data_IF_779612401746
#
_entry.id   IF_779612401746
#
_cell.length_a   1.000
_cell.length_b   1.000
_cell.length_c   1.000
_cell.angle_alpha   90.00
_cell.angle_beta   90.00
_cell.angle_gamma   90.00
#
_symmetry.space_group_name_H-M   'P 1'
#
loop_
_entity.id
_entity.type
_entity.pdbx_description
1 polymer ?
#
# COMPACT_ATOMS: atom_id res chain seq x y z
N UNK A 1 -25.29 -41.14 -69.96
CA UNK A 1 -24.41 -40.91 -70.75
C UNK A 1 -23.72 -39.88 -69.51
N UNK A 2 -22.40 -40.48 -68.85
CA UNK A 2 -21.62 -39.32 -67.79
C UNK A 2 -22.42 -39.99 -66.73
N UNK A 3 -21.89 -40.61 -65.63
CA UNK A 3 -20.45 -40.96 -64.82
C UNK A 3 -19.89 -39.54 -64.22
N UNK A 4 -19.61 -39.82 -62.53
CA UNK A 4 -18.66 -39.52 -61.74
C UNK A 4 -18.87 -37.62 -61.36
N UNK A 5 -18.99 -37.93 -59.96
CA UNK A 5 -17.55 -38.26 -59.27
C UNK A 5 -18.08 -37.55 -57.44
N UNK A 6 -17.85 -38.67 -56.57
CA UNK A 6 -17.77 -39.11 -55.33
C UNK A 6 -16.77 -37.38 -54.36
N UNK A 7 -17.01 -36.95 -53.62
CA UNK A 7 -16.04 -35.93 -52.81
C UNK A 7 -16.61 -36.14 -51.05
N UNK A 8 -15.75 -37.08 -50.73
CA UNK A 8 -15.87 -37.06 -49.12
C UNK A 8 -14.94 -35.65 -48.08
N UNK A 9 -15.47 -35.17 -47.58
CA UNK A 9 -15.02 -34.34 -46.11
C UNK A 9 -15.46 -34.86 -45.09
N UNK A 10 -14.75 -35.07 -44.08
CA UNK A 10 -15.07 -35.41 -43.05
C UNK A 10 -14.08 -34.33 -42.02
N UNK A 11 -14.91 -33.45 -41.39
CA UNK A 11 -14.07 -32.46 -40.08
C UNK A 11 -15.41 -32.38 -39.28
N UNK A 12 -15.95 -32.39 -38.13
CA UNK A 12 -15.14 -32.29 -36.89
C UNK A 12 -15.30 -31.54 -36.17
N UNK A 13 -16.25 -31.39 -35.22
CA UNK A 13 -17.21 -30.56 -34.47
C UNK A 13 -16.18 -30.31 -33.23
N UNK A 14 -16.22 -28.95 -33.34
CA UNK A 14 -15.54 -28.22 -32.00
C UNK A 14 -16.96 -27.42 -31.69
N UNK A 15 -17.33 -27.70 -30.54
CA UNK A 15 -18.07 -26.69 -29.83
C UNK A 15 -17.12 -25.20 -29.40
N UNK A 16 -18.11 -24.13 -29.88
CA UNK A 16 -17.54 -22.58 -29.68
C UNK A 16 -18.02 -22.54 -28.34
N UNK A 17 -17.19 -22.87 -27.03
CA UNK A 17 -17.21 -22.57 -25.77
C UNK A 17 -17.10 -20.66 -25.72
N UNK A 18 -17.94 -20.02 -25.91
CA UNK A 18 -17.17 -19.07 -25.57
C UNK A 18 -17.74 -18.77 -24.07
N UNK A 19 -16.50 -19.04 -23.21
CA UNK A 19 -16.49 -18.87 -21.69
C UNK A 19 -16.33 -17.10 -21.98
N UNK A 20 -17.18 -16.72 -21.64
CA UNK A 20 -16.92 -15.07 -21.48
C UNK A 20 -16.26 -15.52 -19.42
N UNK A 21 -15.29 -15.33 -19.86
CA UNK A 21 -14.93 -15.33 -18.28
C UNK A 21 -14.66 -13.94 -18.14
N UNK A 22 -15.48 -13.39 -17.27
CA UNK A 22 -16.16 -11.97 -16.45
C UNK A 22 -14.09 -11.93 -16.36
N UNK A 23 -13.82 -10.91 -17.11
CA UNK A 23 -12.45 -10.43 -16.42
C UNK A 23 -12.90 -9.55 -15.39
N UNK A 24 -13.22 -9.71 -13.78
CA UNK A 24 -13.99 -9.07 -13.19
C UNK A 24 -11.91 -7.34 -13.56
N UNK A 25 -12.59 -6.32 -14.05
CA UNK A 25 -11.41 -5.86 -13.81
C UNK A 25 -11.51 -5.04 -12.63
N UNK A 26 -10.01 -5.76 -11.94
CA UNK A 26 -9.58 -5.03 -10.75
C UNK A 26 -9.28 -3.76 -10.88
N UNK A 27 -10.07 -2.99 -10.28
CA UNK A 27 -10.36 -2.07 -9.69
C UNK A 27 -8.40 -1.25 -9.59
N UNK A 28 -7.70 -0.72 -9.94
CA UNK A 28 -6.26 -0.43 -9.90
C UNK A 28 -6.46 0.65 -8.39
N UNK A 29 -6.23 0.70 -8.11
CA UNK A 29 -6.42 2.08 -6.45
C UNK A 29 -5.61 3.03 -7.22
N UNK A 30 -6.60 4.00 -6.71
CA UNK A 30 -6.87 5.53 -6.93
C UNK A 30 -6.20 6.49 -5.74
N UNK A 31 -5.53 7.41 -6.30
CA UNK A 31 -5.39 8.46 -5.41
C UNK A 31 -5.63 9.84 -5.52
N UNK A 32 -7.03 9.90 -4.97
CA UNK A 32 -8.37 10.50 -4.85
C UNK A 32 -7.73 12.16 -4.13
N UNK A 33 -7.33 13.08 -4.99
CA UNK A 33 -6.97 14.59 -4.55
C UNK A 33 -8.32 15.33 -4.31
N UNK A 34 -8.13 15.86 -2.65
CA UNK A 34 -9.07 16.33 -2.39
C UNK A 34 -8.71 18.54 -2.74
N UNK A 35 -9.92 19.17 -2.84
CA UNK A 35 -9.41 20.40 -3.18
C UNK A 35 -8.59 21.08 -2.19
N UNK A 36 -8.33 21.00 -1.45
CA UNK A 36 -7.59 21.50 -0.27
C UNK A 36 -5.55 21.25 -0.34
N UNK A 37 -5.53 20.36 -1.61
CA UNK A 37 -4.32 20.02 -1.99
C UNK A 37 -3.82 21.08 -2.97
N UNK A 38 -2.61 21.97 -2.64
CA UNK A 38 -1.70 22.55 -3.52
C UNK A 38 -1.06 22.10 -4.74
N UNK A 39 -1.14 22.59 -6.33
CA UNK A 39 -1.06 21.96 -7.52
C UNK A 39 0.69 21.34 -7.52
N UNK A 40 1.44 21.83 -6.47
CA UNK A 40 2.47 21.66 -6.62
C UNK A 40 3.05 20.07 -5.88
N UNK A 41 2.11 20.11 -4.26
CA UNK A 41 1.93 19.19 -3.60
C UNK A 41 1.07 17.92 -4.09
N UNK A 42 0.03 18.16 -5.17
CA UNK A 42 -0.65 17.26 -5.68
C UNK A 42 0.43 16.41 -6.65
N UNK A 43 1.59 17.30 -8.09
CA UNK A 43 2.28 16.44 -8.72
C UNK A 43 3.38 15.47 -7.73
N UNK A 44 4.00 16.54 -6.69
CA UNK A 44 4.33 15.03 -5.64
C UNK A 44 3.66 14.03 -5.54
N UNK A 45 2.29 13.93 -4.63
CA UNK A 45 1.90 13.35 -4.25
C UNK A 45 1.74 11.88 -5.70
N UNK A 46 1.21 12.54 -6.84
CA UNK A 46 1.06 11.14 -7.50
C UNK A 46 2.10 10.75 -8.35
N UNK A 47 3.44 11.14 -8.31
CA UNK A 47 4.66 10.72 -8.17
C UNK A 47 4.96 9.45 -7.47
N UNK A 48 4.95 10.29 -6.09
CA UNK A 48 4.85 9.16 -5.24
C UNK A 48 4.15 7.93 -5.05
N UNK A 49 2.84 7.86 -5.50
CA UNK A 49 1.88 7.29 -5.33
C UNK A 49 2.16 5.81 -6.67
N UNK A 50 2.88 6.06 -7.89
CA UNK A 50 3.24 5.86 -8.66
C UNK A 50 3.89 4.53 -8.44
N UNK A 51 5.16 5.53 -7.48
CA UNK A 51 6.18 4.65 -6.54
C UNK A 51 5.96 3.71 -5.86
N UNK A 52 5.19 4.02 -4.76
CA UNK A 52 3.97 2.77 -4.10
C UNK A 52 3.39 2.06 -4.72
N UNK A 53 2.61 2.21 -6.13
CA UNK A 53 2.11 1.06 -6.63
C UNK A 53 2.87 -0.01 -7.16
N UNK A 54 3.76 0.45 -7.97
CA UNK A 54 4.87 -0.37 -8.01
C UNK A 54 5.94 -0.87 -7.32
N UNK A 55 5.88 -0.67 -5.95
CA UNK A 55 6.25 -1.47 -4.99
C UNK A 55 5.29 -2.33 -4.25
N UNK A 56 3.63 -2.35 -4.50
CA UNK A 56 2.82 -3.25 -3.81
C UNK A 56 1.86 -3.88 -4.93
N UNK A 57 2.69 -3.81 -6.30
CA UNK A 57 1.74 -4.10 -7.71
C UNK A 57 0.78 -5.49 -7.08
N UNK A 58 1.80 -6.77 -6.54
CA UNK A 58 0.95 -7.84 -6.36
C UNK A 58 -0.17 -7.57 -5.20
N UNK A 59 0.05 -6.82 -4.26
CA UNK A 59 -1.47 -6.39 -3.62
C UNK A 59 -2.26 -5.28 -3.85
N UNK A 60 -2.44 -5.04 -4.85
CA UNK A 60 -3.27 -3.86 -5.06
C UNK A 60 -4.83 -4.15 -4.92
N UNK A 61 -5.28 -5.07 -4.99
CA UNK A 61 -6.25 -6.16 -5.02
C UNK A 61 -6.50 -5.74 -3.73
N UNK A 62 -5.81 -5.78 -2.81
CA UNK A 62 -6.65 -5.54 -1.33
C UNK A 62 -6.84 -4.11 -0.67
N UNK A 63 -6.41 -3.26 -0.87
CA UNK A 63 -6.42 -1.73 -0.46
C UNK A 63 -7.28 -0.69 -0.99
N UNK A 64 -7.42 -0.72 -2.45
CA UNK A 64 -8.43 -0.07 -2.97
C UNK A 64 -7.96 1.33 -3.45
N UNK A 65 -8.90 2.41 -3.33
CA UNK A 65 -8.96 4.44 -3.26
C UNK A 65 -8.32 4.57 -2.18
N UNK A 66 -7.52 5.54 -2.17
CA UNK A 66 -6.82 6.29 -0.89
C UNK A 66 -6.92 8.11 -1.13
N UNK A 67 -7.72 8.24 -0.15
CA UNK A 67 -8.22 10.37 -0.51
C UNK A 67 -6.96 11.42 0.38
N UNK A 68 -6.65 12.35 -0.47
CA UNK A 68 -5.71 13.27 -0.07
C UNK A 68 -6.14 14.21 0.55
N UNK A 69 -5.91 14.66 1.97
CA UNK A 69 -5.99 16.18 2.04
C UNK A 69 -4.87 16.90 2.66
N UNK A 70 -5.07 18.18 2.55
CA UNK A 70 -3.71 19.33 3.71
C UNK A 70 -4.32 19.87 4.59
N UNK A 71 -3.73 20.20 5.70
CA UNK A 71 -3.94 20.83 6.69
C UNK A 71 -2.88 21.61 7.16
N UNK A 72 -3.37 22.51 7.60
CA UNK A 72 -2.54 23.47 8.52
C UNK A 72 -2.51 23.58 10.04
N UNK A 73 -3.35 22.87 10.62
CA UNK A 73 -3.25 22.49 12.10
C UNK A 73 -3.29 21.17 12.86
N UNK A 74 -2.73 20.44 11.96
CA UNK A 74 -2.00 18.83 12.39
C UNK A 74 -1.35 19.13 13.50
N UNK A 75 -1.17 18.10 14.29
CA UNK A 75 -0.32 18.16 15.84
C UNK A 75 0.92 17.15 15.01
N UNK A 76 0.31 16.16 14.55
CA UNK A 76 1.62 15.09 13.70
C UNK A 76 1.89 15.96 11.87
N UNK A 77 2.84 15.29 11.25
CA UNK A 77 3.23 15.55 10.23
C UNK A 77 2.12 15.09 9.42
N UNK A 78 1.55 13.98 9.68
CA UNK A 78 0.34 13.46 8.66
C UNK A 78 -0.37 12.75 9.65
N UNK A 79 -1.42 12.56 9.17
CA UNK A 79 -2.51 11.32 9.83
C UNK A 79 -3.61 9.94 8.90
N UNK A 80 -3.88 9.11 9.03
CA UNK A 80 -4.80 8.24 8.70
C UNK A 80 -5.72 8.10 9.11
N UNK A 81 -6.99 8.62 8.37
CA UNK A 81 -8.41 8.39 8.79
C UNK A 81 -8.91 6.43 8.17
N UNK A 82 -8.97 5.87 8.92
CA UNK A 82 -9.23 4.51 8.47
C UNK A 82 -10.70 4.39 7.97
N UNK A 83 -11.37 4.90 8.68
CA UNK A 83 -12.87 4.55 8.69
C UNK A 83 -13.43 5.94 7.07
N UNK A 84 -12.61 6.12 6.43
CA UNK A 84 -12.57 7.34 5.24
C UNK A 84 -11.74 7.24 4.18
N UNK A 85 -10.80 6.37 4.57
CA UNK A 85 -9.33 5.98 3.66
C UNK A 85 -8.97 7.34 3.03
N UNK A 86 -8.46 8.56 4.41
CA UNK A 86 -8.27 9.40 4.13
C UNK A 86 -6.85 9.72 4.52
N UNK A 87 -5.83 10.32 3.98
CA UNK A 87 -4.59 10.99 4.36
C UNK A 87 -4.84 12.41 4.82
N UNK A 88 -4.79 13.19 6.08
CA UNK A 88 -4.54 13.85 5.70
C UNK A 88 -2.56 14.42 6.03
N UNK A 89 -2.32 15.57 5.59
CA UNK A 89 -0.65 16.30 5.32
C UNK A 89 -0.67 17.11 5.82
N UNK A 90 0.07 17.40 6.68
CA UNK A 90 0.29 18.81 6.96
C UNK A 90 1.21 20.11 6.60
N UNK A 91 0.94 20.76 5.87
CA UNK A 91 1.37 21.59 5.41
C UNK A 91 1.50 23.21 5.97
N UNK A 92 2.71 23.94 5.40
CA UNK A 92 3.56 23.30 4.31
C UNK A 92 4.69 22.30 4.95
N UNK A 93 5.41 21.39 3.83
CA UNK A 93 6.33 21.25 3.93
C UNK A 93 7.35 21.04 3.06
N UNK A 94 8.46 20.65 3.28
CA UNK A 94 9.56 20.00 1.98
C UNK A 94 9.49 19.19 1.82
N UNK A 95 9.66 19.11 -0.02
CA UNK A 95 9.22 17.72 -0.58
C UNK A 95 9.32 16.72 -0.06
N UNK A 96 10.94 16.22 0.57
CA UNK A 96 11.32 15.34 1.29
C UNK A 96 10.61 14.71 2.20
N UNK A 97 10.18 15.78 3.80
CA UNK A 97 9.03 15.61 4.18
C UNK A 97 7.31 15.22 4.24
N UNK A 98 7.30 15.83 3.37
CA UNK A 98 6.07 15.63 2.46
C UNK A 98 5.66 13.84 1.82
N UNK A 99 6.72 13.88 0.78
CA UNK A 99 7.09 12.08 0.45
C UNK A 99 6.41 11.08 1.51
N UNK A 100 8.15 11.54 2.50
CA UNK A 100 8.04 10.58 3.55
C UNK A 100 6.73 10.32 4.65
N UNK A 101 6.01 11.60 4.54
CA UNK A 101 4.40 11.35 5.31
C UNK A 101 3.71 10.88 4.77
N UNK A 102 3.10 10.81 3.20
CA UNK A 102 2.45 10.56 2.19
C UNK A 102 2.55 8.88 2.13
N UNK A 103 4.19 8.44 2.18
CA UNK A 103 4.52 6.73 2.33
C UNK A 103 4.32 6.05 3.30
N UNK A 104 4.72 6.61 4.59
CA UNK A 104 4.02 6.64 6.53
C UNK A 104 2.93 5.88 6.35
N UNK A 105 1.50 7.32 6.05
CA UNK A 105 0.43 7.35 5.96
C UNK A 105 -0.07 6.30 4.93
N UNK A 106 0.18 5.77 3.96
CA UNK A 106 -0.52 4.98 3.02
C UNK A 106 0.26 3.54 3.33
N UNK A 107 1.24 3.03 4.26
CA UNK A 107 1.42 2.11 4.90
C UNK A 107 0.51 1.30 5.52
N UNK A 108 -0.50 2.63 6.94
CA UNK A 108 -1.16 2.42 7.22
C UNK A 108 -2.52 1.64 6.47
N UNK A 109 -3.01 2.51 5.71
CA UNK A 109 -3.72 2.06 4.50
C UNK A 109 -3.92 0.97 4.31
N UNK A 110 -2.62 0.10 3.46
CA UNK A 110 -2.19 -1.41 3.37
C UNK A 110 -2.55 -1.77 4.44
N UNK A 111 -2.04 -1.74 5.47
CA UNK A 111 -2.57 -2.12 7.34
C UNK A 111 -4.23 -2.13 7.46
N UNK A 112 -4.46 -1.28 7.30
CA UNK A 112 -6.25 -1.32 7.41
C UNK A 112 -7.14 -2.25 6.49
N UNK A 113 -6.82 -2.16 5.00
CA UNK A 113 -7.49 -2.11 3.99
C UNK A 113 -7.27 -3.68 3.42
N UNK A 114 -6.21 -4.40 3.65
CA UNK A 114 -5.32 -5.75 3.20
C UNK A 114 -5.50 -6.44 4.53
N UNK A 115 -6.64 -7.16 4.64
CA UNK A 115 -6.70 -8.11 5.46
C UNK A 115 -5.63 -9.34 6.23
N UNK A 116 -4.41 -9.93 4.27
CA UNK A 116 -3.66 -10.66 4.03
C UNK A 116 -2.47 -9.87 4.97
N UNK A 117 -2.64 -8.42 5.14
CA UNK A 117 -1.64 -7.83 5.26
C UNK A 117 -1.23 -8.62 7.24
N UNK A 118 -2.39 -8.99 8.12
CA UNK A 118 -2.15 -9.72 9.15
C UNK A 118 -0.93 -10.92 9.18
N UNK A 119 -0.71 -11.56 8.21
CA UNK A 119 0.29 -12.76 7.25
C UNK A 119 1.66 -12.07 7.60
N UNK A 120 1.88 -10.59 7.11
CA UNK A 120 3.38 -10.63 7.35
C UNK A 120 3.34 -10.07 8.51
N UNK A 121 2.61 -9.27 9.80
CA UNK A 121 3.15 -9.06 11.57
C UNK A 121 4.02 -10.23 11.65
N UNK A 122 4.02 -11.53 11.63
CA UNK A 122 4.64 -12.03 12.66
C UNK A 122 6.05 -11.87 12.14
N UNK A 123 6.52 -12.59 11.07
CA UNK A 123 7.77 -12.33 10.16
C UNK A 123 8.22 -11.10 10.06
N UNK A 124 7.54 -9.83 10.13
CA UNK A 124 8.43 -8.48 10.16
C UNK A 124 8.67 -8.46 12.24
N UNK A 125 7.90 -8.89 12.83
CA UNK A 125 8.39 -8.96 14.28
C UNK A 125 9.62 -9.24 14.26
N UNK A 126 9.58 -10.80 13.91
CA UNK A 126 10.97 -11.52 13.91
C UNK A 126 11.69 -10.52 13.40
N UNK A 127 11.46 -10.28 12.07
CA UNK A 127 13.03 -9.46 11.14
C UNK A 127 13.30 -8.33 12.07
N UNK A 128 12.27 -7.78 12.66
CA UNK A 128 12.67 -6.18 13.75
C UNK A 128 13.36 -6.58 14.72
N UNK A 129 13.35 -8.58 14.91
CA UNK A 129 14.09 -8.29 16.49
C UNK A 129 13.23 -8.12 17.60
N UNK A 130 12.04 -8.12 17.28
CA UNK A 130 11.11 -8.10 18.24
C UNK A 130 10.68 -9.61 19.13
N UNK A 131 10.06 -9.48 19.82
CA UNK A 131 9.35 -10.59 19.95
C UNK A 131 7.80 -10.96 18.98
N UNK A 132 7.49 -11.82 18.57
CA UNK A 132 6.92 -12.57 17.65
C UNK A 132 5.27 -12.64 18.05
N UNK A 133 5.07 -12.31 19.44
CA UNK A 133 4.23 -11.75 20.30
C UNK A 133 3.78 -10.66 20.88
N UNK A 134 4.27 -9.83 20.34
CA UNK A 134 4.49 -7.99 20.74
C UNK A 134 3.26 -7.85 20.33
N UNK A 135 2.23 -7.12 20.58
CA UNK A 135 1.31 -6.54 20.19
C UNK A 135 1.29 -5.53 19.03
N UNK A 136 0.71 -6.07 18.24
CA UNK A 136 1.22 -4.91 16.40
C UNK A 136 0.66 -3.43 16.82
N UNK A 137 -0.36 -2.99 17.43
CA UNK A 137 -0.73 -1.67 18.17
C UNK A 137 -1.57 -2.24 19.47
N UNK A 138 -1.38 -1.26 20.83
CA UNK A 138 -1.45 -1.10 21.92
C UNK A 138 -3.13 -0.67 22.01
N UNK A 139 -2.90 -2.18 22.91
CA UNK A 139 -4.83 -1.83 23.23
C UNK A 139 -5.16 -0.88 24.21
N UNK A 140 -5.84 -0.10 23.65
CA UNK A 140 -6.80 1.27 24.27
C UNK A 140 -6.34 2.46 23.43
N UNK A 141 -7.04 3.60 24.13
CA UNK A 141 -7.17 5.02 23.33
C UNK A 141 -5.36 5.47 23.30
N UNK A 142 -5.81 5.43 21.76
CA UNK A 142 -4.43 5.87 21.25
C UNK A 142 -3.96 7.76 21.48
N UNK A 143 -5.10 8.05 22.26
CA UNK A 143 -4.76 9.94 22.43
C UNK A 143 -3.72 10.23 24.15
N UNK A 144 -3.70 8.38 24.49
CA UNK A 144 -2.83 9.01 26.10
C UNK A 144 -1.75 8.55 25.24
N UNK A 145 -1.00 7.66 24.59
CA UNK A 145 0.53 7.27 24.29
C UNK A 145 1.08 8.71 23.90
N UNK A 146 2.62 8.54 24.97
CA UNK A 146 3.38 9.88 24.61
C UNK A 146 3.88 9.32 23.38
N UNK A 147 4.35 10.64 22.85
CA UNK A 147 5.07 10.92 21.38
C UNK A 147 6.56 9.85 21.62
N UNK A 148 7.21 9.96 22.53
CA UNK A 148 8.04 8.80 22.86
C UNK A 148 7.97 7.79 22.75
N UNK A 149 7.14 7.14 23.08
CA UNK A 149 6.80 5.54 23.24
C UNK A 149 6.17 5.36 21.40
N UNK A 150 5.52 5.86 19.90
CA UNK A 150 5.48 5.99 19.21
C UNK A 150 6.40 4.79 18.43
N UNK A 151 8.07 5.35 18.71
CA UNK A 151 9.16 4.22 18.06
C UNK A 151 9.19 3.28 18.36
N UNK A 152 8.14 2.92 19.44
CA UNK A 152 8.34 1.63 20.20
C UNK A 152 7.18 0.67 19.52
N UNK A 153 6.32 1.12 18.71
CA UNK A 153 5.30 0.55 18.46
C UNK A 153 5.50 -0.14 17.24
N UNK A 154 4.83 -1.92 16.52
CA UNK A 154 5.56 -2.40 15.36
C UNK A 154 4.63 -1.47 14.39
N UNK A 155 3.23 -1.37 14.49
CA UNK A 155 3.01 -0.31 13.51
C UNK A 155 3.05 0.56 12.82
N UNK A 156 3.42 1.79 13.50
CA UNK A 156 5.09 3.08 13.34
C UNK A 156 6.05 2.16 12.65
N UNK A 157 7.02 1.27 13.40
CA UNK A 157 8.08 1.11 13.00
C UNK A 157 7.84 0.16 11.46
N UNK A 158 7.09 -0.41 11.17
CA UNK A 158 6.48 -1.01 9.95
C UNK A 158 6.58 -0.04 8.67
N UNK A 159 5.33 1.24 9.03
CA UNK A 159 5.59 2.40 8.13
C UNK A 159 6.84 3.22 7.77
N UNK A 160 7.59 3.12 8.65
CA UNK A 160 9.04 3.50 8.72
C UNK A 160 9.51 2.77 7.84
N UNK A 161 9.56 1.15 7.83
CA UNK A 161 10.06 0.65 7.27
C UNK A 161 9.89 0.55 5.57
N UNK A 162 8.35 0.85 5.18
CA UNK A 162 7.94 1.03 4.12
C UNK A 162 8.44 2.18 3.46
N UNK A 163 8.59 3.34 4.12
CA UNK A 163 9.03 4.72 3.73
C UNK A 163 10.97 4.16 3.21
N UNK A 164 11.49 3.39 3.71
CA UNK A 164 12.70 3.14 3.64
C UNK A 164 12.44 2.40 2.20
N UNK A 165 11.69 1.32 1.96
CA UNK A 165 11.21 0.22 0.79
C UNK A 165 10.97 1.12 -0.63
N UNK A 166 9.92 1.88 -0.36
CA UNK A 166 9.77 2.99 -1.48
C UNK A 166 11.06 4.12 -1.70
N UNK A 167 11.23 4.88 -0.85
CA UNK A 167 11.95 6.06 -0.89
C UNK A 167 13.69 5.70 -1.22
N UNK A 168 13.90 4.42 -0.67
CA UNK A 168 15.25 3.88 -0.54
C UNK A 168 15.86 4.78 0.31
N UNK A 169 15.87 5.14 0.86
CA UNK A 169 16.34 6.34 2.70
C UNK A 169 15.09 6.92 3.29
N UNK A 170 15.31 7.39 4.46
CA UNK A 170 14.38 7.71 5.61
C UNK A 170 15.60 9.40 5.31
N UNK A 171 14.63 10.18 4.41
CA UNK A 171 15.14 11.12 4.39
C UNK A 171 14.18 12.52 5.74
N UNK A 172 14.04 12.00 6.53
CA UNK A 172 13.65 12.55 8.13
C UNK A 172 13.50 11.68 9.11
N UNK A 173 14.71 11.71 9.75
CA UNK A 173 15.41 10.80 10.67
C UNK A 173 14.22 10.74 12.07
N UNK A 174 13.16 9.63 12.33
CA UNK A 174 12.62 9.18 13.52
C UNK A 174 13.35 8.41 14.47
N UNK A 175 13.02 8.03 15.77
CA UNK A 175 13.21 7.43 16.96
C UNK A 175 12.69 5.71 16.52
N UNK A 176 12.17 5.17 15.51
CA UNK A 176 11.53 4.34 15.05
C UNK A 176 12.73 3.47 14.46
N UNK A 177 13.53 2.59 15.30
CA UNK A 177 13.97 1.10 14.39
C UNK A 177 13.61 1.06 13.32
N UNK A 178 14.46 0.34 12.44
CA UNK A 178 14.13 0.02 10.99
C UNK A 178 15.09 -1.21 11.18
N UNK A 179 14.71 -2.64 10.61
CA UNK A 179 15.86 -3.45 10.59
C UNK A 179 15.95 -3.77 8.65
N UNK A 180 17.11 -4.35 8.20
CA UNK A 180 17.22 -4.59 6.57
C UNK A 180 16.08 -5.91 6.25
N UNK A 181 16.10 -6.60 7.60
CA UNK A 181 15.50 -7.73 7.72
C UNK A 181 14.11 -7.64 7.90
N UNK A 182 13.30 -6.57 8.10
CA UNK A 182 12.25 -6.46 8.19
C UNK A 182 12.03 -5.32 6.82
N UNK A 183 12.90 -4.83 6.30
CA UNK A 183 12.51 -4.29 4.83
C UNK A 183 12.12 -5.04 3.93
N UNK A 184 13.04 -6.51 4.26
CA UNK A 184 13.39 -7.40 3.02
C UNK A 184 11.79 -8.09 3.23
N UNK A 185 11.38 -8.41 4.70
CA UNK A 185 10.29 -8.95 4.44
C UNK A 185 9.47 -8.59 4.13
N UNK A 186 9.03 -6.89 4.07
CA UNK A 186 7.85 -5.94 3.32
C UNK A 186 8.24 -6.44 2.16
N UNK A 187 9.04 -6.37 1.25
CA UNK A 187 9.70 -6.17 -0.23
C UNK A 187 9.14 -7.90 -0.47
N UNK A 188 9.78 -9.08 0.19
CA UNK A 188 9.12 -10.28 -0.16
C UNK A 188 7.64 -10.07 -0.48
N UNK A 189 6.58 -9.79 1.14
CA UNK A 189 5.26 -9.89 0.62
C UNK A 189 4.72 -9.00 -0.25
N UNK A 190 5.26 -7.69 -0.49
CA UNK A 190 4.70 -6.73 -1.31
C UNK A 190 4.54 -7.30 -2.74
N UNK A 191 5.96 -8.13 -3.40
CA UNK A 191 6.24 -8.65 -4.68
C UNK A 191 5.25 -10.10 -4.59
N UNK A 192 4.57 -10.98 -3.72
CA UNK A 192 3.45 -11.85 -3.92
C UNK A 192 4.11 -13.09 -3.02
N UNK A 193 5.18 -13.22 -2.32
CA UNK A 193 5.74 -13.92 -1.82
C UNK A 193 4.62 -14.49 -0.32
#
# INVERSE_FOLDING_TARGET
MLLLLAAFLVGGATLSCSQSEGVLSRHHPQLIVDDSVAPDFEALARETWDQFLDVFQARSDCFGDVRLRASYILHSRAAYDPASATVTVRVPGTPAMLQSALVHEWAHHIEFQCKEHRELRRAFLIAQGLSPDTPWRPDGAWEEIPASAWADIPSEQYAEAVVVLVVGERPIPTKARVSGEAVSVIRDWATGG
#
